data_IF_257896807920
#
_entry.id   IF_257896807920
#
_cell.length_a   1.000
_cell.length_b   1.000
_cell.length_c   1.000
_cell.angle_alpha   90.00
_cell.angle_beta   90.00
_cell.angle_gamma   90.00
#
_symmetry.space_group_name_H-M   'P 1'
#
loop_
_entity.id
_entity.type
_entity.pdbx_description
1 polymer ?
#
# COMPACT_ATOMS: atom_id res chain seq x y z
N UNK A 1 5.18 -7.69 8.87
CA UNK A 1 6.20 -7.06 8.24
C UNK A 1 7.28 -7.87 7.80
N UNK A 2 8.02 -8.64 8.48
CA UNK A 2 8.52 -9.89 8.72
C UNK A 2 8.39 -11.17 7.62
N UNK A 3 7.00 -11.72 7.98
CA UNK A 3 6.79 -13.19 7.50
C UNK A 3 6.30 -12.67 5.64
N UNK A 4 5.69 -11.57 5.78
CA UNK A 4 5.47 -11.22 4.56
C UNK A 4 6.32 -11.38 3.27
N UNK A 5 7.59 -10.58 3.67
CA UNK A 5 8.89 -10.15 2.95
C UNK A 5 9.32 -11.58 2.73
N UNK A 6 9.41 -12.62 3.88
CA UNK A 6 9.78 -13.77 3.62
C UNK A 6 8.96 -14.76 2.78
N UNK A 7 7.56 -14.70 3.07
CA UNK A 7 7.12 -15.55 1.73
C UNK A 7 7.21 -14.89 0.72
N UNK A 8 7.09 -13.67 0.17
CA UNK A 8 7.87 -13.09 -1.32
C UNK A 8 9.07 -13.59 -1.43
N UNK A 9 9.84 -13.69 -0.64
CA UNK A 9 11.33 -14.31 -1.02
C UNK A 9 11.24 -15.66 -1.78
N UNK A 10 10.29 -16.39 -0.65
CA UNK A 10 10.74 -17.86 -0.60
C UNK A 10 9.99 -18.22 -2.26
N UNK A 11 8.02 -17.57 -2.29
CA UNK A 11 7.26 -18.15 -3.18
C UNK A 11 7.53 -17.86 -4.74
N UNK A 12 8.29 -16.75 -4.83
CA UNK A 12 8.55 -16.05 -5.96
C UNK A 12 9.41 -16.72 -6.94
N UNK A 13 10.25 -17.29 -6.47
CA UNK A 13 11.45 -17.98 -7.37
C UNK A 13 10.97 -19.41 -7.68
N UNK A 14 9.51 -19.73 -6.91
CA UNK A 14 8.80 -21.32 -7.55
C UNK A 14 7.95 -21.24 -8.12
N UNK A 15 7.20 -19.81 -9.01
CA UNK A 15 6.73 -19.56 -10.15
C UNK A 15 7.70 -19.40 -11.39
N UNK A 16 8.80 -18.69 -11.31
CA UNK A 16 9.27 -18.65 -12.18
C UNK A 16 9.97 -19.71 -12.95
N UNK A 17 10.07 -19.98 -14.62
CA UNK A 17 10.05 -21.35 -15.36
C UNK A 17 11.73 -20.91 -15.47
N UNK A 18 12.25 -22.54 -14.98
CA UNK A 18 13.85 -22.46 -14.90
C UNK A 18 14.81 -22.43 -15.91
N UNK A 19 15.21 -21.11 -16.39
CA UNK A 19 16.09 -20.75 -17.58
C UNK A 19 15.85 -19.30 -17.94
N UNK A 20 14.66 -18.64 -17.67
CA UNK A 20 14.72 -17.00 -17.77
C UNK A 20 15.29 -16.04 -16.69
N UNK A 21 16.76 -15.97 -16.73
CA UNK A 21 17.12 -14.89 -15.72
C UNK A 21 16.99 -13.22 -15.79
N UNK A 22 15.49 -13.12 -15.61
CA UNK A 22 15.26 -11.96 -15.71
C UNK A 22 16.25 -10.94 -15.01
N UNK A 23 16.72 -9.92 -15.04
CA UNK A 23 17.70 -9.24 -14.18
C UNK A 23 17.28 -9.32 -12.35
N UNK A 24 17.93 -9.70 -12.07
CA UNK A 24 17.47 -9.41 -10.46
C UNK A 24 17.09 -8.48 -9.67
N UNK A 25 17.37 -7.19 -10.31
CA UNK A 25 16.80 -5.69 -10.06
C UNK A 25 15.24 -6.05 -10.49
N UNK A 26 14.88 -6.36 -11.73
CA UNK A 26 13.53 -6.40 -12.22
C UNK A 26 12.90 -7.42 -11.64
N UNK A 27 13.20 -8.91 -10.84
CA UNK A 27 12.32 -9.42 -9.48
C UNK A 27 11.86 -8.75 -8.91
N UNK A 28 13.13 -8.21 -7.90
CA UNK A 28 13.17 -7.55 -6.92
C UNK A 28 11.99 -6.08 -6.69
N UNK A 29 11.99 -5.37 -7.59
CA UNK A 29 10.87 -4.32 -7.87
C UNK A 29 10.04 -4.85 -7.95
N UNK A 30 9.79 -5.91 -9.14
CA UNK A 30 8.19 -6.50 -8.81
C UNK A 30 8.02 -7.03 -7.83
N UNK A 31 8.77 -7.77 -7.02
CA UNK A 31 7.85 -8.40 -5.66
C UNK A 31 8.03 -7.17 -4.82
N UNK A 32 8.63 -6.38 -4.18
CA UNK A 32 8.42 -4.97 -3.54
C UNK A 32 7.36 -4.37 -3.92
N UNK A 33 7.36 -4.44 -5.07
CA UNK A 33 5.91 -3.36 -5.91
C UNK A 33 4.68 -4.44 -5.42
N UNK A 34 4.67 -5.35 -6.13
CA UNK A 34 3.29 -5.43 -5.26
C UNK A 34 2.71 -5.72 -3.89
N UNK A 35 4.37 -6.30 -2.89
CA UNK A 35 3.94 -6.33 -1.81
C UNK A 35 3.21 -4.78 -1.12
N UNK A 36 4.05 -4.07 -1.70
CA UNK A 36 3.87 -2.42 -1.21
C UNK A 36 2.43 -2.18 -1.28
N UNK A 37 1.91 -2.61 -2.42
CA UNK A 37 0.94 -1.80 -3.47
C UNK A 37 -0.61 -2.28 -2.22
N UNK A 38 -0.50 -3.72 -1.77
CA UNK A 38 -0.94 -4.31 -0.26
C UNK A 38 -0.92 -3.73 0.33
N UNK A 39 0.06 -3.37 1.01
CA UNK A 39 0.28 -3.09 2.04
C UNK A 39 -0.39 -1.16 2.29
N UNK A 40 -0.22 -0.77 0.97
CA UNK A 40 -0.85 0.61 0.43
C UNK A 40 -2.53 0.29 0.77
N UNK A 41 -2.94 -0.76 -0.11
CA UNK A 41 -4.28 -0.42 -0.17
C UNK A 41 -4.99 -0.61 1.02
N UNK A 42 -4.38 -1.23 2.24
CA UNK A 42 -4.95 -1.82 3.88
C UNK A 42 -4.90 -0.34 4.58
N UNK A 43 -4.06 0.47 4.23
CA UNK A 43 -3.95 1.87 5.02
C UNK A 43 -4.84 2.46 4.31
N UNK A 44 -4.78 3.03 2.62
CA UNK A 44 -5.95 3.46 2.59
C UNK A 44 -7.56 2.83 2.84
N UNK A 45 -7.64 1.74 2.96
CA UNK A 45 -9.01 1.12 3.30
C UNK A 45 -9.30 1.74 4.80
N UNK A 46 -8.07 1.41 5.86
CA UNK A 46 -8.19 1.77 7.51
C UNK A 46 -8.66 3.35 7.62
N UNK A 47 -7.84 4.27 6.85
CA UNK A 47 -8.34 5.85 6.24
C UNK A 47 -9.88 5.90 6.08
N UNK A 48 -10.15 5.22 5.53
CA UNK A 48 -11.91 5.39 5.08
C UNK A 48 -12.93 5.06 6.16
N UNK A 49 -12.07 3.62 6.66
CA UNK A 49 -13.13 2.89 7.68
C UNK A 49 -13.33 4.20 9.21
N UNK A 50 -11.92 4.66 9.27
CA UNK A 50 -11.97 5.59 10.43
C UNK A 50 -13.27 6.73 10.26
N UNK A 51 -13.50 7.27 9.10
CA UNK A 51 -14.56 8.07 9.10
C UNK A 51 -15.57 7.80 9.63
N UNK A 52 -16.34 8.76 10.88
CA UNK A 52 -17.33 8.71 11.21
C UNK A 52 -18.93 8.59 10.66
N UNK A 53 -19.24 7.30 10.90
CA UNK A 53 -20.89 7.34 10.13
C UNK A 53 -21.66 7.99 10.36
N UNK A 54 -21.83 9.62 11.22
CA UNK A 54 -22.60 10.80 11.78
C UNK A 54 -22.00 11.28 10.19
N UNK A 55 -20.54 11.48 9.03
CA UNK A 55 -20.49 12.18 8.10
C UNK A 55 -21.54 11.95 7.00
N UNK A 56 -21.57 10.76 7.09
CA UNK A 56 -22.28 10.19 5.58
C UNK A 56 -24.01 10.30 6.25
N UNK A 57 -24.58 10.29 7.37
CA UNK A 57 -25.67 10.39 7.74
C UNK A 57 -26.07 12.40 7.75
N UNK A 58 -25.48 13.19 8.04
CA UNK A 58 -25.08 14.29 7.75
C UNK A 58 -25.26 14.62 6.32
N UNK A 59 -24.68 14.35 5.74
CA UNK A 59 -24.61 14.06 4.02
C UNK A 59 -25.58 14.15 3.53
N UNK A 60 -26.28 12.72 3.90
CA UNK A 60 -27.85 12.68 3.37
C UNK A 60 -28.86 13.23 3.74
N UNK A 61 -28.60 14.07 5.27
CA UNK A 61 -29.97 14.91 5.71
C UNK A 61 -29.69 16.55 4.92
N UNK A 62 -28.69 16.67 4.79
CA UNK A 62 -28.71 18.11 3.82
C UNK A 62 -28.50 17.69 2.12
N UNK A 63 -29.32 16.39 1.82
CA UNK A 63 -30.01 16.12 0.79
C UNK A 63 -28.73 15.74 -0.52
N UNK A 64 -27.66 15.59 -0.15
CA UNK A 64 -26.36 14.97 -0.98
C UNK A 64 -26.11 13.92 -1.43
N UNK A 65 -26.25 13.47 -2.77
CA UNK A 65 -25.95 12.21 -3.48
C UNK A 65 -24.74 11.59 -2.76
N UNK A 66 -24.88 10.23 -3.28
CA UNK A 66 -23.75 9.19 -3.19
C UNK A 66 -22.29 9.79 -3.72
N UNK A 67 -22.12 10.20 -4.75
CA UNK A 67 -21.12 10.66 -5.20
C UNK A 67 -20.55 11.64 -4.99
N UNK A 68 -21.38 12.73 -4.08
CA UNK A 68 -21.34 14.19 -3.57
C UNK A 68 -20.62 13.51 -2.24
N UNK A 69 -21.13 12.79 -1.56
CA UNK A 69 -20.76 12.45 -0.18
C UNK A 69 -19.45 11.68 -0.47
N UNK A 70 -19.26 10.91 -1.19
CA UNK A 70 -17.97 10.33 -1.38
C UNK A 70 -17.09 11.56 -1.70
N UNK A 71 -17.27 12.27 -3.14
CA UNK A 71 -16.04 13.22 -3.23
C UNK A 71 -15.79 14.17 -2.84
N UNK A 72 -17.02 14.84 -1.93
CA UNK A 72 -16.83 16.30 -1.28
C UNK A 72 -16.56 15.79 0.33
N UNK A 73 -16.32 14.70 0.80
CA UNK A 73 -17.01 14.62 2.31
C UNK A 73 -15.72 13.38 2.40
N UNK A 74 -16.23 12.08 1.70
CA UNK A 74 -15.71 11.19 2.41
C UNK A 74 -14.28 10.99 2.32
N UNK A 75 -14.12 11.45 0.72
CA UNK A 75 -12.32 10.92 0.25
C UNK A 75 -11.59 12.08 0.91
N UNK A 76 -11.43 13.33 0.86
CA UNK A 76 -11.05 14.08 1.35
C UNK A 76 -10.49 14.38 2.93
N UNK A 77 -11.62 13.61 3.24
CA UNK A 77 -11.29 12.97 4.76
C UNK A 77 -10.23 11.72 5.10
N UNK A 78 -10.78 10.88 4.16
CA UNK A 78 -10.14 9.68 4.47
C UNK A 78 -8.69 9.72 4.11
N UNK A 79 -8.30 10.58 2.75
CA UNK A 79 -6.57 10.71 2.33
C UNK A 79 -6.01 11.46 3.55
N UNK A 80 -6.85 12.89 4.19
CA UNK A 80 -5.94 13.04 5.20
C UNK A 80 -5.52 12.47 6.42
N UNK A 81 -6.11 11.02 6.99
CA UNK A 81 -6.42 10.18 7.26
C UNK A 81 -5.57 9.50 6.99
N UNK A 82 -4.93 8.96 6.03
CA UNK A 82 -4.45 7.96 5.48
C UNK A 82 -2.82 8.76 5.58
N UNK A 83 -2.43 9.81 4.60
CA UNK A 83 -1.54 10.33 4.36
C UNK A 83 -0.64 10.42 5.32
N UNK A 84 -0.31 10.26 6.84
CA UNK A 84 0.64 10.00 7.98
C UNK A 84 1.21 8.55 7.85
N UNK A 85 0.28 7.56 7.68
CA UNK A 85 0.71 5.84 7.52
C UNK A 85 0.90 5.60 6.28
N UNK A 86 1.12 6.75 4.79
CA UNK A 86 1.60 6.45 3.83
C UNK A 86 3.13 7.30 4.08
N UNK A 87 2.93 8.38 4.28
CA UNK A 87 4.43 8.23 4.66
C UNK A 87 4.99 7.40 5.71
N UNK A 88 4.83 7.18 6.27
CA UNK A 88 5.83 5.96 7.32
C UNK A 88 6.11 4.81 6.41
N UNK A 89 5.21 4.71 5.72
CA UNK A 89 5.35 3.21 4.86
C UNK A 89 6.45 3.88 3.60
N UNK A 90 6.34 5.20 3.20
CA UNK A 90 7.56 5.33 2.36
C UNK A 90 8.84 5.69 2.91
N UNK A 91 8.94 6.14 4.34
CA UNK A 91 10.05 5.90 4.79
C UNK A 91 10.87 4.22 5.26
N UNK A 92 9.71 3.56 6.18
CA UNK A 92 10.41 2.17 5.67
C UNK A 92 10.46 1.24 4.42
N UNK A 93 10.12 1.67 3.33
CA UNK A 93 10.41 1.39 2.14
C UNK A 93 11.89 2.52 1.26
N UNK A 94 12.02 3.29 2.12
CA UNK A 94 13.50 4.01 1.66
C UNK A 94 14.51 2.94 2.52
N UNK A 95 14.06 2.89 3.97
CA UNK A 95 14.99 2.24 4.46
C UNK A 95 15.61 0.36 4.13
N UNK A 96 14.40 -0.11 3.75
CA UNK A 96 14.54 -1.50 3.09
C UNK A 96 15.20 -1.44 1.39
N UNK A 97 14.87 -0.43 0.77
CA UNK A 97 15.36 -0.40 -0.67
C UNK A 97 17.21 -0.15 -0.07
N UNK A 98 17.74 0.44 0.74
CA UNK A 98 19.35 0.62 1.18
C UNK A 98 19.57 -0.26 1.73
N UNK A 99 19.11 -0.85 2.54
CA UNK A 99 19.54 -2.32 3.37
C UNK A 99 19.49 -3.77 1.76
N UNK A 100 18.65 -3.44 1.27
CA UNK A 100 18.87 -4.49 -0.03
C UNK A 100 19.98 -3.82 -1.17
N UNK A 101 19.91 -2.75 -1.10
CA UNK A 101 21.62 -2.49 -1.70
C UNK A 101 22.83 -3.03 -1.15
N UNK A 102 23.11 -2.79 -0.28
CA UNK A 102 24.02 -2.79 0.52
C UNK A 102 24.47 -4.45 0.83
N UNK A 103 23.10 -5.41 1.35
CA UNK A 103 23.26 -6.54 1.45
C UNK A 103 23.14 -7.95 0.06
N UNK A 104 22.73 -6.96 -0.85
CA UNK A 104 22.46 -7.65 -2.55
C UNK A 104 23.28 -7.20 -3.38
N UNK A 105 24.51 -6.01 -3.45
CA UNK A 105 25.16 -5.63 -4.06
C UNK A 105 26.57 -5.96 -3.65
N UNK A 106 26.89 -6.31 -2.80
CA UNK A 106 28.15 -6.40 -2.56
C UNK A 106 28.19 -7.96 -1.86
#
# INVERSE_FOLDING_TARGET
MHISLFIGQVLLPLFLPKGMRPDRVLRAIVGLTIFSSADLAEKVRGGIQAIPRGQVEASKALGLNTPFTLGLIVLPQAFKISIPSIVGQFISLFQDTTLLAIVGLL
#
